data_IF_768328981962
#
_entry.id   IF_768328981962
#
_cell.length_a   1.000
_cell.length_b   1.000
_cell.length_c   1.000
_cell.angle_alpha   90.00
_cell.angle_beta   90.00
_cell.angle_gamma   90.00
#
_symmetry.space_group_name_H-M   'P 1'
#
loop_
_entity.id
_entity.type
_entity.pdbx_description
1 polymer ?
#
# COMPACT_ATOMS: atom_id res chain seq x y z
N UNK A 1 15.12 0.59 -37.63
CA UNK A 1 14.36 0.57 -36.48
C UNK A 1 15.35 1.64 -35.93
N UNK A 2 15.06 2.91 -35.88
CA UNK A 2 15.46 4.26 -34.69
C UNK A 2 14.60 3.58 -33.53
N UNK A 3 15.95 3.65 -32.37
CA UNK A 3 15.35 3.34 -31.18
C UNK A 3 14.95 5.17 -31.00
N UNK A 4 13.76 4.99 -30.41
CA UNK A 4 13.02 5.91 -29.88
C UNK A 4 14.09 6.33 -28.81
N UNK A 5 14.47 7.27 -28.71
CA UNK A 5 16.10 8.24 -27.56
C UNK A 5 14.08 8.03 -26.19
N UNK A 6 14.20 7.09 -25.48
CA UNK A 6 13.82 7.15 -24.42
C UNK A 6 13.71 8.47 -23.80
N UNK A 7 12.81 8.59 -23.22
CA UNK A 7 12.67 10.61 -22.61
C UNK A 7 12.48 10.62 -20.96
N UNK A 8 13.67 10.68 -20.72
CA UNK A 8 14.71 10.06 -20.07
C UNK A 8 14.10 10.92 -18.30
N UNK A 9 13.23 12.26 -18.41
CA UNK A 9 12.52 12.46 -17.52
C UNK A 9 10.85 12.68 -17.67
N UNK A 10 10.35 11.45 -18.54
CA UNK A 10 8.88 11.21 -18.54
C UNK A 10 8.27 11.53 -17.29
N UNK A 11 8.88 10.39 -15.86
CA UNK A 11 8.14 10.50 -14.96
C UNK A 11 7.87 12.05 -14.00
N UNK A 12 9.13 12.57 -13.93
CA UNK A 12 9.22 14.00 -13.42
C UNK A 12 8.20 14.96 -14.60
N UNK A 13 8.34 14.81 -15.66
CA UNK A 13 7.48 15.75 -16.18
C UNK A 13 5.95 15.03 -15.99
N UNK A 14 5.24 13.99 -15.71
CA UNK A 14 4.38 13.79 -15.75
C UNK A 14 3.48 13.68 -13.99
N UNK A 15 4.57 13.86 -13.00
CA UNK A 15 4.17 13.68 -11.92
C UNK A 15 4.66 15.80 -11.93
N UNK A 16 4.93 16.59 -12.33
CA UNK A 16 4.79 17.90 -12.68
C UNK A 16 3.53 18.13 -12.73
N UNK A 17 2.86 17.52 -13.64
CA UNK A 17 1.59 17.87 -14.34
C UNK A 17 1.19 17.84 -13.29
N UNK A 18 1.08 16.48 -12.87
CA UNK A 18 -0.07 16.14 -11.48
C UNK A 18 -0.08 16.87 -10.32
N UNK A 19 1.10 17.27 -10.10
CA UNK A 19 0.92 18.22 -8.95
C UNK A 19 0.70 19.83 -9.31
N UNK A 20 0.90 19.82 -10.23
CA UNK A 20 -0.08 21.11 -11.02
C UNK A 20 -1.73 20.89 -10.96
N UNK A 21 -2.12 19.82 -11.57
CA UNK A 21 -3.68 19.53 -11.21
C UNK A 21 -4.63 19.47 -10.38
N UNK A 22 -3.13 19.41 -8.93
CA UNK A 22 -3.91 18.81 -7.61
C UNK A 22 -4.24 20.40 -7.26
N UNK A 23 -3.77 21.31 -7.30
CA UNK A 23 -3.87 22.54 -7.29
C UNK A 23 -5.35 22.94 -7.40
N UNK A 24 -5.78 22.64 -8.86
CA UNK A 24 -7.11 22.85 -9.40
C UNK A 24 -8.47 21.87 -8.49
N UNK A 25 -7.93 20.91 -7.69
CA UNK A 25 -9.01 19.95 -7.09
C UNK A 25 -9.03 20.84 -5.76
N UNK A 26 -8.22 21.50 -5.57
CA UNK A 26 -8.11 22.11 -3.88
C UNK A 26 -9.73 22.96 -3.98
N UNK A 27 -10.46 23.57 -4.82
CA UNK A 27 -11.55 24.40 -5.19
C UNK A 27 -12.79 23.23 -5.15
N UNK A 28 -12.79 21.78 -4.95
CA UNK A 28 -13.58 21.25 -5.06
C UNK A 28 -14.32 20.68 -3.29
N UNK A 29 -15.24 20.09 -3.03
CA UNK A 29 -15.39 20.16 -1.98
C UNK A 29 -15.09 18.64 -1.36
N UNK A 30 -14.51 18.99 0.04
CA UNK A 30 -13.96 18.43 0.60
C UNK A 30 -14.81 17.36 1.64
N UNK A 31 -15.56 17.64 2.20
CA UNK A 31 -16.72 17.35 3.43
C UNK A 31 -17.85 17.97 3.16
N UNK A 32 -19.30 17.57 3.10
CA UNK A 32 -20.44 17.64 3.55
C UNK A 32 -20.85 17.69 4.52
N UNK A 33 -20.97 18.57 5.34
CA UNK A 33 -21.45 18.83 6.85
C UNK A 33 -23.07 18.42 6.43
N UNK A 34 -23.76 17.69 7.32
CA UNK A 34 -25.05 17.53 7.54
C UNK A 34 -25.64 17.42 8.81
N UNK A 35 -26.91 17.66 9.46
CA UNK A 35 -27.28 17.35 10.60
C UNK A 35 -28.47 16.71 10.73
N UNK A 36 -28.68 16.03 11.62
CA UNK A 36 -30.06 14.35 11.56
C UNK A 36 -30.47 15.50 12.72
N UNK A 37 -32.04 15.80 12.64
CA UNK A 37 -32.85 15.59 13.72
C UNK A 37 -34.69 14.53 13.52
N UNK A 38 -34.09 14.15 14.48
CA UNK A 38 -35.62 13.04 14.10
C UNK A 38 -35.40 12.13 13.14
N UNK A 39 -34.39 11.71 12.80
CA UNK A 39 -34.41 11.14 11.49
C UNK A 39 -34.43 11.38 10.48
N UNK A 40 -34.36 12.97 9.90
CA UNK A 40 -34.50 13.32 8.89
C UNK A 40 -33.08 14.28 8.75
N UNK A 41 -32.01 14.07 7.96
CA UNK A 41 -31.19 14.47 7.59
C UNK A 41 -30.93 15.70 6.39
N UNK A 42 -30.63 16.86 6.83
CA UNK A 42 -30.24 18.24 5.94
C UNK A 42 -29.01 18.35 6.36
N UNK A 43 -28.58 19.06 4.55
CA UNK A 43 -27.56 19.15 4.42
C UNK A 43 -26.94 20.81 4.73
N UNK A 44 -26.22 21.25 5.60
CA UNK A 44 -25.89 22.67 5.81
C UNK A 44 -25.08 23.57 4.71
N UNK A 45 -24.16 22.70 4.16
CA UNK A 45 -23.38 23.27 3.13
C UNK A 45 -21.74 22.14 2.68
N UNK A 46 -21.22 22.85 2.20
CA UNK A 46 -19.55 21.74 1.57
C UNK A 46 -18.20 22.75 3.07
N UNK A 47 -17.54 22.11 3.27
CA UNK A 47 -16.14 22.77 3.28
C UNK A 47 -15.33 22.42 1.89
N UNK A 48 -14.34 23.19 1.23
CA UNK A 48 -13.56 22.93 0.66
C UNK A 48 -11.93 22.50 0.96
N UNK A 49 -11.37 22.47 -0.04
CA UNK A 49 -9.59 22.03 1.14
C UNK A 49 -8.96 23.38 0.88
N UNK A 50 -9.41 24.32 0.12
CA UNK A 50 -9.33 25.70 0.37
C UNK A 50 -9.63 26.05 1.50
N UNK A 51 -10.96 26.46 2.17
CA UNK A 51 -10.86 26.47 3.39
C UNK A 51 -10.37 25.75 4.60
N UNK A 52 -10.02 24.48 5.19
CA UNK A 52 -9.14 23.72 4.91
C UNK A 52 -7.36 24.09 5.33
N UNK A 53 -7.04 24.69 4.00
CA UNK A 53 -5.95 25.01 3.74
C UNK A 53 -5.30 26.49 4.59
N UNK A 54 -6.33 27.50 4.30
CA UNK A 54 -6.58 28.83 4.72
C UNK A 54 -6.95 28.84 6.39
N UNK A 55 -7.50 27.60 7.02
CA UNK A 55 -7.74 27.89 7.84
C UNK A 55 -9.08 28.90 8.60
N UNK A 56 -9.89 28.50 7.99
CA UNK A 56 -10.67 29.92 7.49
C UNK A 56 -11.42 28.74 8.61
N UNK A 57 -12.84 29.95 9.58
CA UNK A 57 -13.88 29.39 9.90
C UNK A 57 -14.78 29.71 8.94
N UNK A 58 -15.83 28.65 8.65
CA UNK A 58 -16.61 28.67 7.91
C UNK A 58 -18.21 28.81 8.14
N UNK A 59 -19.19 29.95 8.39
CA UNK A 59 -20.49 29.84 8.13
C UNK A 59 -21.10 28.85 7.29
N UNK A 60 -21.88 27.86 8.18
CA UNK A 60 -22.63 26.82 7.28
C UNK A 60 -24.25 27.01 8.26
N UNK A 61 -25.11 28.05 7.20
CA UNK A 61 -26.52 28.32 7.92
C UNK A 61 -26.71 29.19 9.34
N UNK A 62 -25.56 29.39 9.89
CA UNK A 62 -25.70 30.03 10.87
C UNK A 62 -24.76 29.36 12.20
N UNK A 63 -24.09 28.13 11.50
CA UNK A 63 -23.23 27.28 12.67
C UNK A 63 -21.56 27.80 11.93
N UNK A 64 -21.25 28.23 12.75
CA UNK A 64 -19.32 28.32 12.59
C UNK A 64 -19.08 27.26 12.86
N UNK A 65 -17.75 26.78 12.20
CA UNK A 65 -17.62 25.40 11.93
C UNK A 65 -15.65 26.39 11.89
N UNK A 66 -14.93 25.97 12.87
CA UNK A 66 -13.23 26.50 12.85
C UNK A 66 -12.02 25.42 12.26
N UNK A 67 -11.60 25.65 11.22
CA UNK A 67 -10.52 24.85 10.52
C UNK A 67 -9.23 24.83 11.14
N UNK A 68 -8.90 25.96 12.46
CA UNK A 68 -8.10 26.11 12.73
C UNK A 68 -6.71 25.48 13.12
N UNK A 69 -7.51 24.52 13.52
CA UNK A 69 -6.04 22.96 14.01
C UNK A 69 -6.08 22.02 12.68
N UNK A 70 -6.76 21.56 11.67
CA UNK A 70 -6.56 21.41 11.06
C UNK A 70 -5.81 21.83 9.56
N UNK A 71 -5.63 23.00 9.89
CA UNK A 71 -4.82 23.94 8.60
C UNK A 71 -3.03 23.00 8.28
N UNK A 72 -2.36 22.40 9.08
CA UNK A 72 -1.67 21.46 8.85
C UNK A 72 -1.47 20.76 7.55
N UNK A 73 -2.27 19.81 7.48
CA UNK A 73 -2.29 18.87 6.95
C UNK A 73 -2.61 18.79 5.35
N UNK A 74 -2.92 19.88 5.21
CA UNK A 74 -2.92 20.54 3.32
C UNK A 74 -1.42 20.47 3.13
N UNK A 75 -0.73 21.32 3.74
CA UNK A 75 0.66 21.43 3.60
C UNK A 75 1.52 20.37 3.59
N UNK A 76 0.89 19.84 4.97
CA UNK A 76 1.95 18.33 4.74
C UNK A 76 1.94 17.51 3.38
N UNK A 77 0.43 17.57 3.36
CA UNK A 77 0.51 16.23 1.94
C UNK A 77 1.39 17.47 0.97
N UNK A 78 1.06 18.19 1.00
CA UNK A 78 2.07 18.65 -0.51
C UNK A 78 3.38 19.24 -0.40
N UNK A 79 4.07 18.69 0.90
CA UNK A 79 5.52 18.95 1.25
C UNK A 79 6.09 17.07 0.90
N UNK A 80 5.05 16.23 1.28
CA UNK A 80 5.08 14.71 1.05
C UNK A 80 5.13 14.50 -0.51
N UNK A 81 4.25 15.25 -1.23
CA UNK A 81 4.28 14.54 -3.13
C UNK A 81 5.84 16.03 -3.24
N UNK A 82 6.02 16.93 -2.53
CA UNK A 82 7.58 17.87 -3.24
C UNK A 82 8.39 16.74 -3.09
N UNK A 83 8.68 15.89 -1.80
CA UNK A 83 9.68 15.59 -1.69
C UNK A 83 9.92 14.02 -2.08
N UNK A 84 8.57 13.77 -3.12
CA UNK A 84 8.52 12.39 -3.75
C UNK A 84 9.14 12.57 -5.18
N UNK A 85 8.68 13.80 -5.73
CA UNK A 85 9.08 14.16 -6.75
C UNK A 85 10.93 14.64 -6.87
N UNK A 86 11.45 15.38 -5.71
CA UNK A 86 12.77 15.60 -5.31
C UNK A 86 13.40 14.14 -5.38
N UNK A 87 12.95 12.98 -4.82
CA UNK A 87 13.81 11.93 -4.18
C UNK A 87 13.58 11.07 -6.02
N UNK A 88 12.24 11.36 -7.16
CA UNK A 88 12.52 10.60 -8.23
C UNK A 88 13.07 11.83 -9.08
N UNK A 89 13.74 12.63 -8.84
CA UNK A 89 14.72 13.31 -9.85
C UNK A 89 16.45 13.13 -9.32
N UNK A 90 16.05 12.92 -8.07
CA UNK A 90 17.71 12.13 -7.26
C UNK A 90 18.12 11.06 -7.74
N UNK A 91 16.96 10.54 -8.25
CA UNK A 91 16.77 8.87 -8.47
C UNK A 91 17.04 8.87 -10.41
N UNK A 92 16.77 9.57 -10.87
CA UNK A 92 17.09 10.06 -12.23
C UNK A 92 18.48 10.58 -12.30
N UNK A 93 19.32 11.75 -11.47
CA UNK A 93 20.45 11.53 -11.59
C UNK A 93 21.05 10.50 -11.33
N UNK A 94 21.24 10.13 -10.43
CA UNK A 94 21.83 8.96 -9.72
C UNK A 94 22.04 7.73 -10.96
N UNK A 95 20.83 7.33 -11.42
CA UNK A 95 20.53 6.45 -12.68
C UNK A 95 22.01 7.29 -13.91
N UNK A 96 22.26 8.30 -14.32
CA UNK A 96 22.67 8.91 -15.19
C UNK A 96 24.09 8.55 -14.87
N UNK A 97 24.16 9.24 -14.02
CA UNK A 97 25.52 8.58 -13.39
C UNK A 97 26.19 7.41 -13.18
N UNK A 98 25.34 6.45 -13.67
CA UNK A 98 25.78 4.51 -13.59
C UNK A 98 25.86 4.36 -11.87
N UNK A 99 25.45 5.27 -11.24
CA UNK A 99 25.18 4.41 -9.44
C UNK A 99 23.26 4.16 -9.12
N UNK A 100 23.47 3.00 -10.33
CA UNK A 100 22.22 2.03 -9.96
C UNK A 100 21.66 1.46 -8.71
N UNK A 101 22.98 1.35 -7.74
CA UNK A 101 22.25 1.36 -6.30
C UNK A 101 21.77 2.39 -5.65
N UNK A 102 22.07 3.82 -5.35
CA UNK A 102 21.48 4.72 -4.80
C UNK A 102 20.42 5.51 -6.07
N UNK A 103 20.17 5.04 -6.95
CA UNK A 103 19.24 5.56 -7.74
C UNK A 103 17.97 4.23 -7.32
N UNK A 104 18.00 3.15 -7.28
CA UNK A 104 16.42 2.67 -6.97
C UNK A 104 16.21 2.62 -5.33
N UNK A 105 17.50 3.23 -4.33
CA UNK A 105 16.97 3.95 -2.84
C UNK A 105 15.97 5.10 -3.04
N UNK A 106 16.66 6.11 -4.03
CA UNK A 106 15.93 7.08 -4.39
C UNK A 106 14.23 7.01 -4.65
N UNK A 107 14.15 6.13 -5.44
CA UNK A 107 12.61 5.43 -6.72
C UNK A 107 12.19 4.78 -4.89
N UNK A 108 13.03 4.12 -3.95
CA UNK A 108 12.02 3.70 -3.38
C UNK A 108 11.81 4.41 -2.27
N UNK A 109 12.11 5.37 -1.75
CA UNK A 109 11.88 6.67 -1.16
C UNK A 109 10.65 7.27 -1.78
N UNK A 110 11.22 7.56 -3.19
CA UNK A 110 9.97 8.31 -3.62
C UNK A 110 8.59 7.56 -3.64
N UNK A 111 8.60 6.73 -3.75
CA UNK A 111 6.81 5.34 -3.59
C UNK A 111 6.45 5.49 -1.81
N UNK A 112 7.78 5.91 -1.12
CA UNK A 112 6.87 5.98 0.33
C UNK A 112 6.71 7.24 0.42
N UNK A 113 7.23 8.31 0.30
CA UNK A 113 6.59 9.57 0.25
C UNK A 113 5.08 9.76 -0.13
N UNK A 114 5.13 8.97 -2.05
CA UNK A 114 3.89 8.99 -2.36
C UNK A 114 3.05 8.21 -2.22
N UNK A 115 2.66 7.29 -1.62
CA UNK A 115 1.73 6.15 -0.57
C UNK A 115 1.61 7.10 0.56
N UNK A 116 2.66 7.28 1.44
CA UNK A 116 2.07 8.80 2.50
C UNK A 116 1.43 9.87 2.59
N UNK A 117 1.38 10.49 1.14
CA UNK A 117 0.38 11.12 0.88
C UNK A 117 -0.61 11.27 0.15
N UNK A 118 -0.77 9.86 -0.52
CA UNK A 118 -1.82 9.32 -0.85
C UNK A 118 -2.62 8.69 0.60
N UNK A 119 -2.29 8.26 1.44
CA UNK A 119 -2.96 8.16 2.76
C UNK A 119 -3.38 9.21 3.35
N UNK A 120 -2.36 10.12 3.65
CA UNK A 120 -2.62 11.43 4.07
C UNK A 120 -3.93 12.09 3.23
N UNK A 121 -4.19 12.12 2.35
CA UNK A 121 -5.19 12.65 1.73
C UNK A 121 -6.68 11.54 1.92
N UNK A 122 -6.49 10.79 1.26
CA UNK A 122 -7.86 9.85 1.94
C UNK A 122 -7.99 10.09 3.01
N UNK A 123 -7.17 9.97 4.67
CA UNK A 123 -8.18 10.48 5.89
C UNK A 123 -7.80 11.45 5.71
N UNK A 124 -7.78 12.50 5.08
CA UNK A 124 -8.39 14.16 5.16
C UNK A 124 -9.32 14.60 5.76
N UNK A 125 -10.70 14.08 5.07
CA UNK A 125 -11.86 13.48 5.45
C UNK A 125 -12.25 13.29 6.86
N UNK A 126 -11.45 12.24 7.80
CA UNK A 126 -11.82 11.54 8.91
C UNK A 126 -10.96 12.86 9.89
N UNK A 127 -9.76 13.18 9.46
CA UNK A 127 -8.91 13.50 10.19
C UNK A 127 -9.34 14.67 10.70
N UNK A 128 -10.08 15.75 9.68
CA UNK A 128 -10.13 17.58 9.72
C UNK A 128 -11.76 17.06 11.06
N UNK A 129 -13.07 16.63 11.05
CA UNK A 129 -13.58 16.13 12.26
C UNK A 129 -13.07 15.90 13.59
N UNK A 130 -12.38 15.57 13.65
CA UNK A 130 -11.69 14.66 14.92
C UNK A 130 -10.85 16.10 15.46
N UNK A 131 -9.86 16.54 14.39
CA UNK A 131 -8.78 17.28 14.89
C UNK A 131 -8.94 19.06 15.24
N UNK A 132 -10.68 19.65 14.87
CA UNK A 132 -11.48 20.66 14.46
C UNK A 132 -12.33 20.21 15.85
N UNK A 133 -12.50 19.78 16.41
CA UNK A 133 -13.87 19.33 17.44
C UNK A 133 -15.27 19.79 17.18
N UNK A 134 -15.35 19.20 15.57
CA UNK A 134 -17.01 19.58 15.67
C UNK A 134 -18.63 19.06 15.97
N UNK A 135 -17.99 18.64 17.04
CA UNK A 135 -18.62 18.18 17.45
C UNK A 135 -19.20 18.99 19.02
N UNK A 136 -19.21 20.25 18.78
CA UNK A 136 -19.68 21.33 19.42
C UNK A 136 -21.38 21.60 19.16
N UNK A 137 -21.57 20.80 20.76
CA UNK A 137 -23.36 20.73 21.17
C UNK A 137 -24.14 22.46 20.37
N UNK A 138 -24.68 21.46 19.20
CA UNK A 138 -26.22 22.15 18.92
C UNK A 138 -27.22 21.08 20.18
N UNK A 139 -27.92 21.69 20.99
CA UNK A 139 -28.69 21.16 21.76
C UNK A 139 -28.20 19.43 21.85
N UNK A 140 -28.83 18.69 22.74
CA UNK A 140 -28.63 17.53 23.34
C UNK A 140 -29.81 16.76 22.33
N UNK A 141 -30.03 17.12 21.28
CA UNK A 141 -30.91 16.15 20.37
C UNK A 141 -30.80 16.60 19.13
N UNK A 142 -29.53 16.88 18.62
CA UNK A 142 -29.17 17.15 17.41
C UNK A 142 -27.41 16.83 17.12
N UNK A 143 -27.68 15.67 16.14
CA UNK A 143 -26.40 15.33 15.80
C UNK A 143 -25.51 15.85 14.46
N UNK A 144 -24.42 16.46 14.55
CA UNK A 144 -23.71 16.58 13.65
C UNK A 144 -23.37 15.35 12.65
N UNK A 145 -23.25 15.15 11.81
CA UNK A 145 -22.98 14.17 10.92
C UNK A 145 -21.87 14.63 9.84
N UNK A 146 -20.67 14.01 9.25
CA UNK A 146 -19.92 14.26 8.22
C UNK A 146 -20.17 13.15 7.29
N UNK A 147 -20.27 13.63 5.89
CA UNK A 147 -20.02 13.02 4.54
C UNK A 147 -19.19 13.47 4.21
N UNK A 148 -18.10 12.67 3.80
CA UNK A 148 -17.09 12.79 2.68
C UNK A 148 -18.07 13.31 1.35
N UNK A 149 -17.28 14.69 1.12
CA UNK A 149 -17.91 15.20 -0.46
C UNK A 149 -17.34 15.08 -1.45
N UNK A 150 -18.04 14.82 -2.83
CA UNK A 150 -17.93 14.29 -3.82
C UNK A 150 -16.65 15.16 -4.34
N UNK A 151 -16.30 15.91 -4.15
CA UNK A 151 -15.00 16.52 -4.45
C UNK A 151 -13.91 15.55 -3.74
N UNK A 152 -14.10 14.75 -2.65
CA UNK A 152 -12.63 14.16 -1.68
C UNK A 152 -13.14 12.68 -2.66
N UNK A 153 -13.96 12.49 -2.99
CA UNK A 153 -14.05 11.19 -3.39
C UNK A 153 -13.54 11.10 -4.98
N UNK A 154 -13.58 12.40 -6.09
CA UNK A 154 -13.13 12.63 -7.23
C UNK A 154 -11.33 12.65 -7.17
N UNK A 155 -10.83 13.83 -5.89
CA UNK A 155 -9.95 13.82 -5.80
C UNK A 155 -8.91 12.29 -5.47
N UNK A 156 -9.80 11.55 -4.29
CA UNK A 156 -9.03 10.34 -3.85
C UNK A 156 -8.97 9.38 -5.09
N UNK A 157 -10.28 9.52 -6.39
CA UNK A 157 -9.68 8.70 -7.45
C UNK A 157 -8.84 9.01 -8.24
N UNK A 158 -8.40 10.38 -8.42
CA UNK A 158 -7.55 10.90 -9.68
C UNK A 158 -5.83 10.91 -8.46
N UNK A 159 -6.14 10.48 -7.41
CA UNK A 159 -4.66 10.61 -6.63
C UNK A 159 -4.59 8.69 -6.91
N UNK A 160 -5.62 7.98 -6.43
CA UNK A 160 -5.13 6.70 -6.73
C UNK A 160 -4.44 6.28 -7.94
N UNK A 161 -5.34 7.03 -9.12
CA UNK A 161 -4.89 6.58 -10.64
C UNK A 161 -3.28 7.25 -10.63
N UNK A 162 -3.45 8.12 -10.64
CA UNK A 162 -1.69 8.46 -10.60
C UNK A 162 -0.51 8.00 -9.60
N UNK A 163 -1.22 7.64 -8.21
CA UNK A 163 -0.30 6.82 -7.75
C UNK A 163 0.06 4.86 -8.48
N UNK A 164 -0.75 4.65 -8.93
CA UNK A 164 -0.75 3.33 -9.30
C UNK A 164 -0.24 3.36 -10.72
N UNK A 165 -0.52 4.57 -11.64
CA UNK A 165 0.60 4.67 -12.89
C UNK A 165 2.31 5.17 -12.02
N UNK A 166 2.29 6.10 -11.40
CA UNK A 166 3.86 6.78 -10.92
C UNK A 166 4.46 5.37 -10.41
N UNK A 167 3.62 4.47 -9.33
CA UNK A 167 4.07 3.11 -9.05
C UNK A 167 4.64 2.32 -10.68
N UNK A 168 3.90 1.85 -11.21
CA UNK A 168 4.32 1.15 -12.40
C UNK A 168 5.60 1.71 -13.05
N UNK A 169 5.61 3.02 -13.73
CA UNK A 169 6.49 3.65 -13.91
C UNK A 169 7.63 3.88 -13.09
N UNK A 170 7.64 3.89 -11.92
CA UNK A 170 9.08 3.77 -11.19
C UNK A 170 9.55 2.05 -11.15
N UNK A 171 8.79 1.59 -10.96
CA UNK A 171 9.05 0.14 -10.60
C UNK A 171 9.58 -0.34 -12.15
N UNK A 172 9.01 -0.30 -13.51
CA UNK A 172 9.83 0.23 -14.75
C UNK A 172 11.14 0.30 -14.73
N UNK A 173 11.16 1.78 -14.09
CA UNK A 173 12.99 1.87 -13.80
C UNK A 173 13.71 0.67 -12.73
N UNK A 174 13.11 0.07 -12.12
CA UNK A 174 13.60 -0.55 -11.16
C UNK A 174 13.79 -2.33 -11.60
N UNK A 175 12.45 -2.53 -12.85
CA UNK A 175 12.83 -3.44 -13.58
C UNK A 175 13.36 -3.54 -14.96
N UNK A 176 14.23 -2.91 -15.39
CA UNK A 176 15.14 -2.97 -16.11
C UNK A 176 16.67 -3.70 -15.62
N UNK A 177 16.04 -3.66 -14.53
CA UNK A 177 17.86 -4.55 -13.64
C UNK A 177 17.29 -6.14 -13.45
N UNK A 178 16.29 -6.15 -13.18
CA UNK A 178 15.22 -7.56 -12.89
C UNK A 178 14.60 -8.65 -14.17
N UNK A 179 15.40 -8.86 -15.28
CA UNK A 179 14.68 -9.11 -16.16
C UNK A 179 14.11 -10.70 -15.55
N UNK A 180 12.65 -10.73 -15.89
CA UNK A 180 12.01 -12.28 -16.19
C UNK A 180 13.00 -13.01 -17.32
N UNK A 181 12.78 -14.57 -16.54
CA UNK A 181 13.56 -15.64 -17.70
C UNK A 181 11.67 -16.77 -17.65
N UNK A 182 11.94 -17.66 -18.76
CA UNK A 182 10.60 -17.99 -18.42
C UNK A 182 10.27 -19.20 -17.71
N UNK A 183 11.21 -19.82 -17.36
CA UNK A 183 11.56 -20.46 -15.98
C UNK A 183 10.68 -19.88 -14.72
N UNK A 184 11.22 -18.61 -14.55
CA UNK A 184 10.68 -17.83 -13.31
C UNK A 184 9.40 -17.23 -13.59
N UNK A 185 8.74 -16.92 -14.81
CA UNK A 185 7.21 -16.72 -14.99
C UNK A 185 6.51 -17.96 -15.04
N UNK A 186 6.93 -19.02 -15.31
CA UNK A 186 6.40 -20.07 -15.01
C UNK A 186 6.32 -20.42 -13.65
N UNK A 187 7.13 -20.55 -12.71
CA UNK A 187 6.76 -20.71 -11.52
C UNK A 187 6.23 -19.86 -10.51
N UNK A 188 5.87 -18.40 -11.25
CA UNK A 188 5.50 -17.57 -10.68
C UNK A 188 3.86 -17.66 -10.69
N UNK A 189 3.77 -17.81 -12.11
CA UNK A 189 2.28 -18.39 -12.43
C UNK A 189 1.68 -19.16 -12.03
N UNK A 190 2.35 -20.42 -11.52
CA UNK A 190 1.74 -21.61 -11.13
C UNK A 190 1.80 -21.86 -9.31
N UNK A 191 2.45 -20.83 -8.65
CA UNK A 191 2.58 -20.36 -7.48
C UNK A 191 1.51 -19.55 -7.15
N UNK A 192 1.23 -18.35 -7.71
CA UNK A 192 0.30 -17.52 -7.82
C UNK A 192 -1.57 -18.28 -7.97
N UNK A 193 -1.01 -19.04 -8.65
CA UNK A 193 -2.45 -20.15 -9.24
C UNK A 193 -2.80 -20.94 -8.09
N UNK A 194 -1.65 -21.36 -7.11
CA UNK A 194 -2.10 -22.27 -6.11
C UNK A 194 -2.31 -20.93 -4.68
N UNK A 195 -1.94 -19.85 -5.27
CA UNK A 195 -2.24 -19.22 -3.68
C UNK A 195 -3.71 -18.51 -3.99
N UNK A 196 -4.14 -18.72 -5.46
CA UNK A 196 -5.61 -18.49 -5.66
C UNK A 196 -6.13 -19.36 -4.81
N UNK A 197 -5.96 -20.83 -5.28
CA UNK A 197 -6.54 -21.89 -4.75
C UNK A 197 -6.79 -22.08 -3.59
N UNK A 198 -5.79 -21.93 -2.50
CA UNK A 198 -5.35 -21.93 -1.35
C UNK A 198 -6.24 -20.89 -0.63
N UNK A 199 -7.07 -19.53 -1.13
CA UNK A 199 -7.25 -18.68 -0.94
C UNK A 199 -9.13 -19.03 -0.72
N UNK A 200 -9.46 -19.78 -1.61
CA UNK A 200 -10.38 -19.68 -1.51
C UNK A 200 -11.05 -21.26 -1.00
N UNK A 201 -10.05 -22.33 -1.12
CA UNK A 201 -10.78 -23.70 -0.84
C UNK A 201 -9.97 -24.24 0.93
N UNK A 202 -8.39 -23.69 1.02
CA UNK A 202 -7.55 -23.49 2.36
C UNK A 202 -8.29 -22.38 3.50
N UNK A 203 -8.98 -21.69 3.41
CA UNK A 203 -9.31 -20.35 4.34
C UNK A 203 -10.15 -21.29 5.39
N UNK A 204 -9.88 -20.25 6.94
CA UNK A 204 -11.15 -20.67 8.34
C UNK A 204 -11.01 -19.28 8.48
N UNK A 205 -12.85 -19.06 7.95
CA UNK A 205 -13.33 -18.25 8.47
C UNK A 205 -13.43 -17.97 9.74
N UNK A 206 -13.15 -16.64 10.45
CA UNK A 206 -12.91 -16.11 11.89
C UNK A 206 -14.08 -15.35 12.48
N UNK A 207 -14.78 -15.28 10.86
CA UNK A 207 -16.17 -13.82 11.29
C UNK A 207 -16.73 -13.90 10.06
N UNK A 208 -18.13 -13.83 10.37
CA UNK A 208 -19.01 -13.98 9.64
C UNK A 208 -18.95 -12.93 8.38
N UNK A 209 -18.26 -11.81 8.44
CA UNK A 209 -18.54 -10.83 7.71
C UNK A 209 -17.24 -10.49 6.82
N UNK A 210 -16.80 -12.05 6.80
CA UNK A 210 -15.13 -12.03 5.99
C UNK A 210 -13.88 -12.29 5.65
N UNK A 211 -13.70 -11.73 7.21
CA UNK A 211 -12.13 -12.25 8.22
C UNK A 211 -11.92 -14.12 8.49
N UNK A 212 -10.43 -14.09 7.82
CA UNK A 212 -10.60 -15.24 7.69
C UNK A 212 -8.99 -15.44 8.03
N UNK A 213 -8.56 -16.73 8.38
CA UNK A 213 -6.94 -17.24 8.08
C UNK A 213 -6.90 -18.14 6.82
N UNK A 214 -5.77 -17.25 5.78
CA UNK A 214 -6.13 -17.94 4.76
C UNK A 214 -4.41 -18.24 4.37
N UNK A 215 -3.64 -19.62 3.83
CA UNK A 215 -2.57 -20.13 3.51
C UNK A 215 -2.19 -19.69 2.20
N UNK A 216 -2.98 -18.70 1.47
CA UNK A 216 -2.93 -18.09 0.29
C UNK A 216 -1.15 -17.51 0.35
N UNK A 217 -0.90 -16.70 1.71
CA UNK A 217 0.40 -16.09 1.29
C UNK A 217 1.44 -17.15 1.60
N UNK A 218 1.60 -18.73 1.84
CA UNK A 218 2.90 -19.44 1.77
C UNK A 218 3.82 -19.20 0.36
N UNK A 219 2.70 -19.88 -0.77
CA UNK A 219 3.24 -19.60 -1.73
C UNK A 219 3.67 -18.50 -2.72
N UNK A 220 3.11 -17.24 -1.98
CA UNK A 220 3.54 -15.87 -2.14
C UNK A 220 4.73 -15.92 -1.24
N UNK A 221 4.98 -16.27 -0.40
CA UNK A 221 5.99 -16.26 0.42
C UNK A 221 7.45 -16.64 -0.44
N UNK A 222 7.02 -18.50 -0.60
CA UNK A 222 7.83 -19.03 -1.70
C UNK A 222 8.59 -18.34 -2.86
N UNK A 223 7.64 -17.19 -3.43
CA UNK A 223 8.14 -16.42 -4.68
C UNK A 223 9.32 -15.64 -4.23
N UNK A 224 8.93 -15.12 -2.65
CA UNK A 224 9.74 -13.92 -2.37
C UNK A 224 10.66 -14.54 -2.45
N UNK A 225 11.27 -15.45 -1.63
CA UNK A 225 12.40 -16.08 -1.22
C UNK A 225 13.04 -16.92 -2.41
N UNK A 226 12.68 -17.01 -3.30
CA UNK A 226 13.03 -18.11 -4.81
C UNK A 226 13.34 -16.50 -5.36
N UNK A 227 12.56 -15.77 -5.81
CA UNK A 227 12.51 -14.74 -6.59
C UNK A 227 12.43 -13.11 -6.53
N UNK A 228 13.22 -13.26 -5.28
CA UNK A 228 12.93 -11.70 -4.86
C UNK A 228 11.89 -10.75 -4.55
N UNK A 229 12.08 -9.78 -3.52
CA UNK A 229 11.02 -9.39 -3.24
C UNK A 229 10.46 -8.50 -4.22
N UNK A 230 11.01 -7.91 -5.18
CA UNK A 230 10.43 -6.97 -6.70
C UNK A 230 9.29 -8.11 -7.31
N UNK A 231 9.87 -9.80 -7.46
CA UNK A 231 9.19 -10.56 -8.30
C UNK A 231 7.70 -10.69 -7.42
N UNK A 232 8.04 -11.04 -5.97
CA UNK A 232 6.82 -11.23 -5.11
C UNK A 232 5.97 -9.93 -4.96
N UNK A 233 6.34 -8.84 -5.02
CA UNK A 233 5.13 -7.53 -5.18
C UNK A 233 4.67 -8.27 -6.32
N UNK A 234 5.04 -8.12 -7.24
CA UNK A 234 4.08 -8.35 -8.92
C UNK A 234 3.22 -10.02 -8.64
N UNK A 235 3.58 -10.60 -8.22
CA UNK A 235 2.97 -11.93 -7.90
C UNK A 235 1.87 -11.74 -6.80
N UNK A 236 2.31 -10.82 -5.86
CA UNK A 236 1.14 -10.84 -4.73
C UNK A 236 -0.01 -9.84 -5.06
N UNK A 237 0.43 -8.34 -5.52
CA UNK A 237 -0.56 -7.10 -5.68
C UNK A 237 -0.92 -7.26 -6.88
N UNK A 238 -0.36 -7.76 -8.22
CA UNK A 238 -0.69 -7.65 -9.32
C UNK A 238 -1.28 -8.70 -9.64
N UNK A 239 -1.03 -9.91 -9.81
CA UNK A 239 -1.80 -10.80 -10.34
C UNK A 239 -2.44 -11.85 -9.21
N UNK A 240 -2.28 -11.91 -7.98
CA UNK A 240 -2.94 -12.80 -6.77
C UNK A 240 -4.08 -12.03 -6.43
N UNK A 241 -3.92 -10.56 -6.29
CA UNK A 241 -4.26 -9.50 -5.68
C UNK A 241 -5.88 -9.17 -6.62
N UNK A 242 -5.45 -9.11 -7.90
CA UNK A 242 -6.25 -9.05 -8.93
C UNK A 242 -7.48 -9.75 -9.18
N UNK A 243 -6.91 -11.29 -9.05
CA UNK A 243 -7.65 -12.30 -9.31
C UNK A 243 -8.34 -12.70 -7.78
N UNK A 244 -8.07 -12.42 -6.92
CA UNK A 244 -8.68 -12.51 -5.98
C UNK A 244 -9.74 -11.49 -5.60
N UNK A 245 -9.72 -10.37 -5.78
CA UNK A 245 -10.18 -8.61 -5.94
C UNK A 245 -11.82 -9.40 -6.87
N UNK A 246 -11.57 -10.06 -7.89
CA UNK A 246 -12.11 -10.36 -9.01
C UNK A 246 -13.17 -11.61 -8.69
N UNK A 247 -12.79 -12.64 -8.07
CA UNK A 247 -13.43 -13.66 -7.48
C UNK A 247 -14.10 -13.53 -5.92
N UNK A 248 -13.90 -12.03 -4.95
CA UNK A 248 -14.60 -11.76 -4.55
C UNK A 248 -15.90 -11.39 -4.04
N UNK A 249 -16.19 -10.65 -5.09
CA UNK A 249 -17.03 -10.03 -5.79
C UNK A 249 -17.45 -8.63 -4.60
N UNK A 250 -16.55 -8.02 -3.43
CA UNK A 250 -16.71 -6.84 -3.15
C UNK A 250 -16.69 -5.48 -4.35
N UNK A 251 -16.64 -5.87 -4.93
CA UNK A 251 -16.36 -4.44 -6.06
C UNK A 251 -15.01 -3.94 -6.02
N UNK A 252 -14.62 -3.54 -7.72
CA UNK A 252 -13.25 -3.28 -7.91
C UNK A 252 -12.28 -1.80 -7.32
N UNK A 253 -13.74 -1.14 -6.56
CA UNK A 253 -12.92 -0.08 -5.85
C UNK A 253 -12.36 -0.25 -4.50
N UNK A 254 -12.14 -1.81 -4.04
CA UNK A 254 -12.10 -2.53 -2.91
C UNK A 254 -10.43 -2.88 -3.54
N UNK A 255 -10.05 -3.06 -4.86
CA UNK A 255 -8.66 -3.33 -4.89
C UNK A 255 -7.32 -2.67 -4.42
N UNK A 256 -7.82 -1.36 -4.61
CA UNK A 256 -6.41 0.02 -4.35
C UNK A 256 -5.97 -0.91 -3.03
N UNK A 257 -6.80 -0.85 -2.13
CA UNK A 257 -6.70 -1.11 -0.45
C UNK A 257 -6.16 -2.43 -0.27
N UNK A 258 -7.30 -3.42 -0.16
CA UNK A 258 -7.52 -4.74 0.14
C UNK A 258 -6.68 -5.49 -0.18
N UNK A 259 -6.02 -5.28 -1.82
CA UNK A 259 -5.45 -5.72 -2.22
C UNK A 259 -4.17 -5.87 -2.79
N UNK A 260 -4.27 -4.66 -4.02
CA UNK A 260 -2.73 -3.94 -4.25
C UNK A 260 -1.47 -3.40 -2.94
N UNK A 261 -2.24 -2.19 -2.24
CA UNK A 261 -1.58 -1.95 -0.80
C UNK A 261 -0.83 -3.40 0.23
N UNK A 262 -2.51 -3.83 0.59
CA UNK A 262 -2.28 -4.85 1.55
C UNK A 262 -1.41 -6.40 1.29
N UNK A 263 -1.55 -6.52 0.13
CA UNK A 263 -0.90 -7.70 -0.37
C UNK A 263 0.65 -7.27 -0.81
N UNK A 264 0.78 -5.87 -1.05
CA UNK A 264 2.78 -5.24 -1.90
C UNK A 264 2.93 -5.70 -0.47
N UNK A 265 2.87 -5.83 0.61
CA UNK A 265 3.80 -6.32 2.05
C UNK A 265 4.86 -7.45 1.80
N UNK A 266 3.71 -8.68 1.12
CA UNK A 266 4.20 -9.97 0.57
C UNK A 266 5.94 -9.74 0.07
N UNK A 267 6.61 -8.81 -0.32
CA UNK A 267 7.71 -8.28 -1.15
C UNK A 267 8.56 -8.03 -0.13
N UNK A 268 8.27 -8.45 1.10
CA UNK A 268 9.15 -8.17 2.61
C UNK A 268 9.59 -9.31 2.86
N UNK A 269 9.50 -10.24 2.43
CA UNK A 269 10.11 -11.70 2.62
C UNK A 269 10.94 -12.08 1.63
N UNK A 270 11.28 -11.25 0.48
CA UNK A 270 12.03 -11.24 -0.67
C UNK A 270 13.14 -10.63 -0.30
N UNK A 271 12.92 -9.42 -0.02
CA UNK A 271 13.80 -8.05 0.37
C UNK A 271 14.81 -8.96 1.94
N UNK A 272 14.12 -9.08 3.18
CA UNK A 272 14.84 -9.94 4.04
C UNK A 272 15.84 -10.91 4.03
N UNK A 273 15.09 -11.57 2.80
CA UNK A 273 15.86 -13.15 2.40
C UNK A 273 17.20 -12.86 1.36
N UNK A 274 17.11 -11.69 1.00
CA UNK A 274 18.08 -11.42 -0.15
C UNK A 274 18.87 -10.40 1.08
N UNK A 275 18.56 -9.20 1.77
CA UNK A 275 19.45 -8.95 2.50
C UNK A 275 20.49 -10.09 3.38
N UNK A 276 19.48 -10.51 3.89
CA UNK A 276 20.30 -11.97 4.53
C UNK A 276 21.38 -12.79 4.13
N UNK A 277 21.03 -13.32 2.92
CA UNK A 277 22.10 -13.89 1.73
C UNK A 277 23.09 -12.96 2.00
N UNK A 278 22.75 -11.67 1.37
CA UNK A 278 24.36 -11.07 0.50
C UNK A 278 25.34 -10.65 2.02
N UNK A 279 24.35 -9.99 3.45
CA UNK A 279 25.17 -9.18 3.99
C UNK A 279 25.47 -9.74 5.20
N UNK A 280 24.57 -11.38 5.19
CA UNK A 280 25.31 -12.08 6.70
C UNK A 280 25.90 -13.62 5.98
N UNK A 281 25.62 -14.02 5.03
CA UNK A 281 25.66 -15.36 4.52
C UNK A 281 27.40 -15.18 3.41
N UNK A 282 26.64 -14.46 2.26
CA UNK A 282 27.88 -14.44 1.12
C UNK A 282 29.16 -14.09 1.85
N UNK A 283 29.95 -15.40 1.00
CA UNK A 283 31.50 -14.61 1.42
C UNK A 283 32.32 -15.01 3.13
N UNK A 284 30.99 -15.92 3.70
CA UNK A 284 31.74 -16.32 5.34
C UNK A 284 31.22 -17.84 4.83
N UNK A 285 32.34 -17.85 5.66
CA UNK A 285 32.12 -19.99 5.21
C UNK A 285 31.37 -20.61 6.87
N UNK A 286 29.71 -20.22 6.36
CA UNK A 286 28.65 -20.69 7.69
C UNK A 286 28.36 -22.09 7.34
N UNK A 287 28.15 -22.66 8.72
CA UNK A 287 27.49 -24.28 8.33
C UNK A 287 26.20 -23.87 8.11
N UNK A 288 25.80 -25.37 7.14
CA UNK A 288 24.52 -25.00 7.04
C UNK A 288 23.42 -25.04 8.21
N UNK A 289 23.70 -25.20 9.29
CA UNK A 289 22.76 -25.09 10.55
C UNK A 289 22.82 -23.73 10.65
N UNK A 290 24.05 -22.79 10.73
CA UNK A 290 24.05 -21.35 10.83
C UNK A 290 23.22 -20.94 9.61
N UNK A 291 22.86 -21.24 8.68
CA UNK A 291 23.22 -20.15 7.20
C UNK A 291 21.31 -20.91 6.98
N UNK A 292 20.84 -21.92 7.79
CA UNK A 292 19.10 -22.42 8.03
C UNK A 292 18.86 -21.41 9.00
N UNK A 293 19.28 -20.95 10.45
CA UNK A 293 19.00 -20.26 11.27
C UNK A 293 18.85 -18.43 10.80
N UNK A 294 19.68 -18.38 9.85
CA UNK A 294 19.82 -16.99 9.74
C UNK A 294 18.74 -16.73 8.41
N UNK A 295 18.50 -17.67 7.70
CA UNK A 295 17.06 -17.28 6.83
C UNK A 295 15.97 -17.36 8.09
N UNK A 296 15.86 -18.71 8.59
CA UNK A 296 14.69 -18.20 9.60
C UNK A 296 14.24 -17.07 10.40
N UNK A 297 14.92 -17.17 10.67
CA UNK A 297 14.75 -15.91 11.17
C UNK A 297 14.68 -14.45 10.28
N UNK A 298 15.44 -14.46 9.29
CA UNK A 298 14.90 -13.52 8.31
C UNK A 298 13.63 -13.45 8.04
N UNK A 299 13.05 -14.40 7.88
CA UNK A 299 11.85 -14.82 7.09
C UNK A 299 10.75 -14.73 8.51
N UNK A 300 11.03 -14.72 9.37
CA UNK A 300 10.53 -14.08 10.69
C UNK A 300 10.00 -12.85 10.80
N UNK A 301 11.46 -12.11 10.84
CA UNK A 301 11.45 -10.81 10.98
C UNK A 301 10.45 -10.14 9.84
N UNK A 302 10.43 -10.54 8.61
CA UNK A 302 9.43 -10.29 7.42
C UNK A 302 8.35 -9.98 7.75
N UNK A 303 8.01 -10.93 8.94
CA UNK A 303 6.57 -11.05 9.07
C UNK A 303 6.08 -9.32 9.97
N UNK A 304 6.98 -9.08 10.39
CA UNK A 304 6.31 -7.57 11.27
C UNK A 304 5.96 -6.41 9.91
N UNK A 305 6.76 -6.27 8.81
CA UNK A 305 6.45 -5.34 7.70
C UNK A 305 5.97 -5.55 6.84
N UNK A 306 4.92 -7.66 6.86
CA UNK A 306 4.12 -7.68 5.94
C UNK A 306 2.59 -7.15 6.73
N UNK A 307 2.76 -7.93 7.84
CA UNK A 307 1.26 -7.18 8.72
C UNK A 307 1.03 -6.20 9.25
N UNK A 308 2.05 -5.27 9.29
CA UNK A 308 2.08 -3.64 9.53
C UNK A 308 1.24 -3.20 7.55
N UNK A 309 1.75 -3.56 6.57
CA UNK A 309 1.59 -2.87 5.50
C UNK A 309 -0.10 -3.69 5.00
N UNK A 310 0.00 -4.98 5.89
CA UNK A 310 -1.44 -5.39 5.19
C UNK A 310 -2.77 -5.02 5.85
N UNK A 311 -2.18 -4.51 7.34
CA UNK A 311 -2.88 -3.94 8.33
C UNK A 311 -3.83 -2.83 7.53
N UNK A 312 -2.54 -2.01 7.35
CA UNK A 312 -2.85 -0.78 7.19
C UNK A 312 -4.31 -0.28 5.89
N UNK A 313 -3.81 -1.43 4.93
CA UNK A 313 -4.19 -1.91 3.33
C UNK A 313 -6.12 -1.84 3.90
N UNK A 314 -6.00 -2.81 4.48
CA UNK A 314 -7.21 -3.12 5.35
C UNK A 314 -7.81 -2.04 6.29
N UNK A 315 -7.34 -1.36 6.99
CA UNK A 315 -7.76 -0.57 8.00
C UNK A 315 -8.47 0.59 6.67
N UNK A 316 -7.52 1.09 5.57
CA UNK A 316 -7.84 2.38 4.74
C UNK A 316 -9.50 1.40 3.75
N UNK A 317 -9.18 0.40 3.58
CA UNK A 317 -10.32 0.31 2.72
C UNK A 317 -11.58 0.38 3.66
N UNK A 318 -11.38 -0.74 5.34
CA UNK A 318 -12.42 -0.90 6.06
C UNK A 318 -13.33 0.66 6.27
N UNK A 319 -12.08 1.65 6.34
CA UNK A 319 -12.65 2.66 7.13
C UNK A 319 -13.88 3.89 5.69
N UNK A 320 -12.87 3.65 4.33
CA UNK A 320 -13.63 4.49 3.24
C UNK A 320 -14.58 4.08 2.73
N UNK A 321 -14.61 2.55 2.44
CA UNK A 321 -15.47 2.05 1.60
C UNK A 321 -16.67 0.97 1.89
N UNK A 322 -16.11 0.89 3.44
CA UNK A 322 -17.24 -0.21 4.17
C UNK A 322 -18.02 1.14 5.50
N UNK A 323 -18.30 2.34 5.01
CA UNK A 323 -19.45 3.02 6.14
C UNK A 323 -20.33 2.51 6.73
N UNK A 324 -21.05 2.35 7.69
CA UNK A 324 -20.87 3.61 8.72
C UNK A 324 -19.71 2.66 9.69
N UNK A 325 -18.88 2.26 9.74
CA UNK A 325 -17.77 1.38 10.72
C UNK A 325 -17.02 3.08 11.06
N UNK A 326 -16.66 3.16 12.21
CA UNK A 326 -15.94 3.57 12.54
C UNK A 326 -14.37 3.01 12.72
N UNK A 327 -13.34 4.43 12.77
CA UNK A 327 -12.09 4.14 12.62
C UNK A 327 -11.53 2.57 13.82
N UNK A 328 -12.08 2.96 15.20
CA UNK A 328 -11.91 1.79 16.28
C UNK A 328 -12.43 0.89 15.98
N UNK A 329 -13.56 0.48 15.47
CA UNK A 329 -14.24 -0.14 15.40
C UNK A 329 -13.56 -1.29 14.31
N UNK A 330 -13.17 -0.76 13.45
CA UNK A 330 -12.80 -1.13 12.18
C UNK A 330 -11.12 -2.09 12.17
N UNK A 331 -10.57 -0.76 12.89
CA UNK A 331 -9.09 -1.10 13.80
C UNK A 331 -8.94 -2.49 14.74
N UNK A 332 -9.92 -2.80 15.79
CA UNK A 332 -10.51 -4.68 16.02
C UNK A 332 -10.82 -4.84 15.33
N UNK A 333 -11.84 -4.67 14.36
CA UNK A 333 -12.00 -5.86 13.27
C UNK A 333 -10.81 -6.88 12.75
N UNK A 334 -10.09 -5.69 12.19
CA UNK A 334 -8.59 -6.05 11.49
C UNK A 334 -7.73 -6.90 12.43
N UNK A 335 -7.64 -6.53 13.75
CA UNK A 335 -6.86 -7.07 14.24
C UNK A 335 -7.06 -8.13 15.28
N UNK A 336 -8.15 -8.93 14.59
CA UNK A 336 -8.71 -10.21 15.20
C UNK A 336 -8.28 -11.68 13.95
N UNK A 337 -8.32 -10.99 12.80
CA UNK A 337 -7.47 -12.17 11.72
C UNK A 337 -6.21 -11.65 10.99
N UNK A 338 -5.38 -10.20 10.97
CA UNK A 338 -4.77 -10.11 10.01
C UNK A 338 -3.40 -10.37 10.58
N UNK A 339 -3.08 -10.39 12.02
CA UNK A 339 -1.94 -10.90 12.45
C UNK A 339 -2.15 -12.23 12.42
N UNK A 340 -2.88 -12.97 12.53
CA UNK A 340 -3.02 -14.72 12.65
C UNK A 340 -2.81 -15.11 11.88
N UNK A 341 -3.30 -14.67 9.93
CA UNK A 341 -3.91 -15.24 9.19
C UNK A 341 -2.12 -14.92 8.54
N UNK A 342 -1.37 -13.66 9.06
CA UNK A 342 0.26 -13.68 8.47
C UNK A 342 0.87 -14.42 8.96
N UNK A 343 1.02 -15.12 10.51
CA UNK A 343 1.82 -15.68 11.68
C UNK A 343 1.72 -16.40 11.20
N UNK A 344 0.37 -17.01 11.08
CA UNK A 344 0.38 -18.79 10.60
C UNK A 344 0.81 -18.82 9.16
N UNK A 345 0.65 -18.04 8.33
CA UNK A 345 1.12 -18.48 7.15
C UNK A 345 3.13 -18.62 6.80
N UNK A 346 3.54 -17.88 7.95
CA UNK A 346 5.17 -17.60 8.22
C UNK A 346 5.56 -18.99 9.09
N UNK A 347 4.48 -19.69 9.73
CA UNK A 347 5.16 -20.52 10.44
C UNK A 347 4.98 -21.76 9.37
N UNK A 348 3.81 -22.37 8.47
CA UNK A 348 4.26 -22.86 7.69
C UNK A 348 5.12 -22.73 6.26
N UNK A 349 5.24 -21.61 6.22
CA UNK A 349 6.94 -21.37 4.94
C UNK A 349 7.45 -21.57 6.08
N UNK A 350 7.67 -21.32 7.01
CA UNK A 350 9.05 -21.65 7.75
C UNK A 350 9.12 -23.49 8.45
N UNK A 351 7.99 -23.95 7.94
CA UNK A 351 8.28 -25.76 7.85
C UNK A 351 8.49 -25.77 6.85
N UNK A 352 8.32 -25.46 5.58
CA UNK A 352 8.75 -25.62 4.30
C UNK A 352 10.03 -24.98 3.60
N UNK A 353 10.69 -24.70 4.94
CA UNK A 353 11.67 -23.63 4.46
C UNK A 353 12.98 -24.67 4.11
N UNK A 354 13.23 -25.83 4.61
CA UNK A 354 14.71 -26.58 4.03
C UNK A 354 13.46 -27.42 2.62
N UNK A 355 12.91 -27.99 2.30
CA UNK A 355 13.08 -27.89 1.05
C UNK A 355 12.56 -26.95 0.12
N UNK A 356 12.28 -25.78 0.37
CA UNK A 356 12.88 -24.50 -0.38
C UNK A 356 14.17 -23.96 -0.83
N UNK A 357 14.98 -24.47 0.44
CA UNK A 357 16.22 -24.09 -0.15
C UNK A 357 17.03 -25.24 -0.80
N UNK A 358 16.67 -26.51 -0.81
CA UNK A 358 16.65 -27.45 -1.36
C UNK A 358 16.51 -28.05 -3.11
N UNK A 359 15.28 -27.08 -3.13
CA UNK A 359 14.86 -26.42 -4.34
C UNK A 359 15.67 -25.33 -5.23
N UNK A 360 16.05 -24.72 -4.27
CA UNK A 360 16.52 -23.32 -4.67
C UNK A 360 18.07 -24.01 -5.17
N UNK A 361 18.87 -24.69 -3.81
CA UNK A 361 20.50 -25.27 -4.43
C UNK A 361 20.29 -26.23 -5.91
N UNK A 362 19.04 -27.42 -6.08
CA UNK A 362 18.89 -27.96 -7.32
C UNK A 362 18.42 -27.10 -8.82
N UNK A 363 17.82 -26.06 -8.16
CA UNK A 363 17.08 -25.46 -9.12
C UNK A 363 17.26 -23.74 -9.19
N UNK A 364 18.72 -23.41 -9.36
CA UNK A 364 19.28 -22.03 -8.88
C UNK A 364 18.02 -20.88 -9.89
N UNK A 365 17.62 -19.70 -9.45
CA UNK A 365 17.62 -18.78 -10.40
C UNK A 365 18.57 -17.98 -9.89
N UNK A 366 18.32 -16.89 -11.28
CA UNK A 366 19.73 -16.15 -12.06
C UNK A 366 20.47 -15.07 -10.18
N UNK A 367 19.31 -14.64 -9.82
CA UNK A 367 19.37 -13.81 -8.60
C UNK A 367 20.00 -14.72 -7.58
N UNK A 368 19.58 -16.21 -7.42
CA UNK A 368 19.57 -16.73 -5.72
C UNK A 368 20.63 -17.89 -6.11
N UNK A 369 21.63 -18.34 -7.20
CA UNK A 369 22.70 -18.88 -7.09
C UNK A 369 23.26 -18.78 -5.42
N UNK A 370 22.60 -20.32 -4.62
CA UNK A 370 23.18 -20.16 -3.58
C UNK A 370 24.50 -20.74 -3.63
N UNK A 371 25.91 -20.58 -3.08
CA UNK A 371 27.41 -20.93 -3.33
C UNK A 371 26.86 -21.98 -2.46
N UNK A 372 27.08 -23.30 -2.81
CA UNK A 372 27.06 -24.52 -2.14
C UNK A 372 28.35 -24.55 -1.18
#
# INVERSE_FOLDING_TARGET
MKKIKEFKWMNEVIFALFFCLMFIVLAFPLLEVTYTIEKTTTSLGNISFFDVLCGNSVDLQGILINLSNSRWLLPLIIIMYFLCGLSMFLGTLNKNCEKNKYANVAYGISLGFLYLSLFLLLFASFIIPIVDDFYGSINASTSIDYVSGSGNNTVAIIAIIFTLIMSLMVFGKIFESNKFTVIEITEIAVLSALAVVLDKFARIPIQANGGSISFSAVPLFIIGIRHGGFKSFIASSLIFGFITCLLDGYGFATYPFDYFIALSGYCFVGIFFNFSKKHIIDGKNLSSSKTFGVYFVSILLSGIPVMVVRYIGHIISGTILYQPITFIDNFIYQSTYVPASVWCSIGATLVLLEPILLIQRAFPTKKNKIVG
#
